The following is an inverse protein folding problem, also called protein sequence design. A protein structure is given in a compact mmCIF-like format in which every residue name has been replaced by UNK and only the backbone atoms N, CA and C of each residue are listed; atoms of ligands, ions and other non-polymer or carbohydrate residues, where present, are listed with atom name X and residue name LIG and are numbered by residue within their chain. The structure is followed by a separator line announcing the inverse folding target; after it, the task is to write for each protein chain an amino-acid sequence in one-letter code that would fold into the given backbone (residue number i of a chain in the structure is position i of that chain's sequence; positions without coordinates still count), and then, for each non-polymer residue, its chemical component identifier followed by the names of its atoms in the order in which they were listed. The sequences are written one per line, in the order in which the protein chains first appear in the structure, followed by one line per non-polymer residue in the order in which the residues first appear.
data_IF_710256884131
#
_entry.id   IF_710256884131
#
_cell.length_a   1.000
_cell.length_b   1.000
_cell.length_c   1.000
_cell.angle_alpha   90.00
_cell.angle_beta   90.00
_cell.angle_gamma   90.00
#
_symmetry.space_group_name_H-M   'P 1'
#
loop_
_entity.id
_entity.type
_entity.pdbx_description
1 polymer ?
#
# COMPACT_ATOMS: atom_id res chain seq x y z
N UNK A 1 -33.03 11.51 5.08
CA UNK A 1 -32.05 10.73 5.74
C UNK A 1 -31.44 9.88 4.77
N UNK A 2 -30.36 9.63 5.37
CA UNK A 2 -28.81 9.11 4.87
C UNK A 2 -29.70 7.85 3.97
N UNK A 3 -29.38 7.86 3.36
CA UNK A 3 -29.60 6.55 1.95
C UNK A 3 -28.57 5.47 2.35
N UNK A 4 -27.35 5.21 2.91
CA UNK A 4 -26.09 4.81 2.98
C UNK A 4 -26.16 4.69 4.82
N UNK A 5 -25.63 2.97 5.07
CA UNK A 5 -25.74 2.31 6.60
C UNK A 5 -23.94 2.21 6.63
N UNK A 6 -23.27 2.35 5.33
CA UNK A 6 -22.01 2.09 5.83
C UNK A 6 -21.34 2.66 4.39
N UNK A 7 -19.63 2.72 4.38
CA UNK A 7 -18.73 3.00 3.64
C UNK A 7 -17.93 2.07 3.45
N UNK A 8 -17.29 1.77 2.26
CA UNK A 8 -16.39 0.71 2.62
C UNK A 8 -15.16 1.64 1.29
N UNK A 9 -13.94 2.30 2.12
CA UNK A 9 -12.94 3.21 1.30
C UNK A 9 -11.92 1.89 0.80
N UNK A 10 -11.35 2.35 -0.42
CA UNK A 10 -10.15 1.82 -0.63
C UNK A 10 -9.11 2.73 -0.57
N UNK A 11 -7.72 2.12 -0.14
CA UNK A 11 -6.52 2.93 0.79
C UNK A 11 -5.59 4.09 -0.23
N UNK A 12 -5.26 3.16 -0.89
CA UNK A 12 -4.02 4.01 -1.73
C UNK A 12 -4.72 4.52 -3.29
N UNK A 13 -4.31 5.83 -3.41
CA UNK A 13 -4.95 6.17 -3.80
C UNK A 13 -6.40 7.26 -4.05
N UNK A 14 -7.00 6.67 -2.82
CA UNK A 14 -8.21 7.16 -2.16
C UNK A 14 -8.40 7.87 -0.51
N UNK A 15 -7.46 7.41 0.09
CA UNK A 15 -7.42 8.31 1.26
C UNK A 15 -5.94 8.58 1.62
N UNK A 16 -4.94 8.22 0.62
CA UNK A 16 -4.09 8.49 0.35
C UNK A 16 -2.93 8.95 -1.03
N UNK A 17 -2.49 9.50 -1.08
CA UNK A 17 -1.76 9.89 -2.47
C UNK A 17 -0.93 9.07 -3.28
N UNK A 18 -1.16 7.70 -3.76
CA UNK A 18 -0.51 6.67 -3.58
C UNK A 18 0.74 7.24 -4.47
N UNK A 19 1.42 7.96 -5.76
CA UNK A 19 2.70 8.55 -6.04
C UNK A 19 3.67 9.02 -4.96
N UNK A 20 3.18 9.92 -3.74
CA UNK A 20 3.66 10.59 -3.15
C UNK A 20 4.10 9.55 -2.12
N UNK A 21 3.12 8.92 -1.61
CA UNK A 21 3.24 7.67 -0.50
C UNK A 21 4.16 6.15 -1.02
N UNK A 22 4.00 5.79 -2.16
CA UNK A 22 4.36 4.89 -2.78
C UNK A 22 5.99 5.17 -3.73
N UNK A 23 6.11 6.42 -4.24
CA UNK A 23 7.51 6.39 -4.80
C UNK A 23 8.81 6.24 -4.39
N UNK A 24 8.96 7.24 -3.26
CA UNK A 24 9.80 7.13 -2.38
C UNK A 24 10.51 5.89 -1.66
N UNK A 25 9.28 5.58 -1.08
CA UNK A 25 8.95 3.99 -0.45
C UNK A 25 9.90 2.87 -1.61
N UNK A 26 9.27 2.74 -2.54
CA UNK A 26 9.84 1.55 -3.67
C UNK A 26 11.05 2.08 -4.16
N UNK A 27 11.56 3.33 -4.47
CA UNK A 27 12.91 3.66 -4.59
C UNK A 27 13.93 3.15 -3.48
N UNK A 28 13.55 3.38 -2.43
CA UNK A 28 14.43 2.76 -1.45
C UNK A 28 14.48 1.02 -1.34
N UNK A 29 13.26 0.32 -1.42
CA UNK A 29 13.32 -0.63 -1.58
C UNK A 29 14.33 -1.40 -2.74
N UNK A 30 14.10 -0.38 -4.06
CA UNK A 30 14.66 -1.15 -5.06
C UNK A 30 16.25 -1.20 -5.02
N UNK A 31 16.80 -0.41 -4.35
CA UNK A 31 17.87 0.14 -3.75
C UNK A 31 18.75 -1.12 -2.59
N UNK A 32 18.06 -1.03 -1.70
CA UNK A 32 18.44 -2.24 -1.10
C UNK A 32 18.14 -3.87 -1.90
N UNK A 33 17.09 -4.24 -2.42
CA UNK A 33 16.89 -5.61 -3.20
C UNK A 33 17.80 -5.37 -4.27
N UNK A 34 18.09 -4.84 -4.83
CA UNK A 34 19.43 -4.69 -6.39
C UNK A 34 20.77 -4.08 -5.69
N UNK A 35 21.04 -4.44 -4.25
CA UNK A 35 22.36 -3.59 -3.82
C UNK A 35 22.83 -2.93 -4.28
N UNK A 36 22.18 -1.48 -4.91
CA UNK A 36 22.32 -0.35 -5.38
C UNK A 36 23.08 -0.47 -6.63
N UNK A 37 23.16 -1.76 -7.38
CA UNK A 37 22.66 -1.86 -8.90
C UNK A 37 22.11 -1.33 -9.69
N UNK A 38 22.36 -0.37 -10.27
CA UNK A 38 21.73 0.85 -11.67
C UNK A 38 21.67 0.02 -12.32
N UNK A 39 21.55 -1.23 -13.05
CA UNK A 39 21.66 -2.06 -13.93
C UNK A 39 20.21 -2.96 -13.41
N UNK A 40 20.62 -3.62 -12.37
CA UNK A 40 19.18 -4.79 -11.84
C UNK A 40 18.20 -3.58 -11.32
N UNK A 41 18.37 -2.55 -11.17
CA UNK A 41 17.28 -1.63 -10.57
C UNK A 41 16.75 -0.80 -11.60
N UNK A 42 17.06 -0.70 -12.69
CA UNK A 42 17.00 -0.08 -14.00
C UNK A 42 15.65 -1.52 -14.65
N UNK A 43 16.48 -2.77 -14.60
CA UNK A 43 15.41 -3.57 -15.13
C UNK A 43 14.39 -3.93 -14.15
N UNK A 44 14.59 -3.71 -12.86
CA UNK A 44 13.11 -4.52 -11.64
C UNK A 44 12.34 -3.03 -12.24
N UNK A 45 12.61 -1.87 -12.28
CA UNK A 45 12.02 -0.75 -12.24
C UNK A 45 10.94 -0.88 -13.29
N UNK A 46 11.54 -1.23 -14.71
CA UNK A 46 10.86 -1.52 -16.11
C UNK A 46 9.58 -2.56 -15.54
N UNK A 47 9.75 -4.01 -15.03
CA UNK A 47 8.78 -5.10 -14.51
C UNK A 47 7.92 -4.15 -14.23
N UNK A 48 7.86 -3.41 -12.94
CA UNK A 48 6.87 -3.18 -12.12
C UNK A 48 6.19 -1.79 -12.70
N UNK A 49 6.96 -0.90 -13.83
CA UNK A 49 6.43 0.32 -14.29
C UNK A 49 6.54 1.38 -13.39
N UNK A 50 7.88 1.32 -13.19
CA UNK A 50 8.08 2.25 -12.42
C UNK A 50 9.73 3.28 -12.89
N UNK A 51 9.07 4.86 -12.85
CA UNK A 51 10.18 5.08 -13.06
C UNK A 51 11.25 5.98 -11.91
N UNK A 52 12.52 5.56 -11.36
CA UNK A 52 12.99 5.19 -10.42
C UNK A 52 13.47 7.09 -10.59
N UNK A 53 14.12 7.69 -11.57
CA UNK A 53 14.51 8.68 -11.52
C UNK A 53 13.23 9.60 -10.94
N UNK A 54 12.42 9.60 -11.15
CA UNK A 54 11.31 10.39 -11.09
C UNK A 54 10.44 10.23 -9.83
N UNK A 55 10.72 8.77 -9.36
CA UNK A 55 10.31 8.36 -8.05
C UNK A 55 8.32 8.17 -8.43
N UNK A 56 8.26 7.65 -9.46
CA UNK A 56 6.79 7.88 -10.17
C UNK A 56 6.23 6.45 -10.76
N UNK A 57 5.65 6.07 -10.76
CA UNK A 57 4.80 4.83 -11.38
C UNK A 57 4.16 5.50 -12.02
N UNK A 58 3.93 4.15 -13.62
CA UNK A 58 2.92 4.80 -14.79
C UNK A 58 1.94 4.11 -14.47
N UNK A 59 1.12 4.74 -15.57
CA UNK A 59 -0.50 4.75 -14.99
C UNK A 59 -0.76 2.96 -15.43
N UNK A 60 -0.51 2.20 -16.46
CA UNK A 60 -0.26 1.19 -16.45
C UNK A 60 0.37 0.19 -15.32
N UNK A 61 1.09 0.51 -14.36
CA UNK A 61 1.95 -0.09 -13.15
C UNK A 61 1.37 -1.21 -12.67
N UNK A 62 1.91 -2.61 -13.10
CA UNK A 62 1.49 -3.84 -11.89
C UNK A 62 1.56 -3.46 -10.68
N UNK A 63 1.94 -2.43 -10.20
CA UNK A 63 1.94 -2.14 -8.91
C UNK A 63 0.87 -1.44 -7.86
N UNK A 64 0.50 -1.07 -9.08
CA UNK A 64 -0.83 -0.09 -8.82
C UNK A 64 -2.13 -0.93 -8.20
N UNK A 65 -2.25 -1.78 -8.62
CA UNK A 65 -3.75 -2.60 -8.65
C UNK A 65 -3.20 -4.32 -7.98
N UNK A 66 -1.58 -4.46 -8.20
CA UNK A 66 -1.31 -5.37 -7.12
C UNK A 66 -1.53 -5.54 -5.63
N UNK A 67 -1.03 -7.03 -5.27
CA UNK A 67 -1.08 -7.93 -3.92
C UNK A 67 0.14 -7.65 -3.41
N UNK A 68 0.43 -7.74 -2.29
CA UNK A 68 2.13 -7.49 -1.97
C UNK A 68 2.70 -8.66 -2.46
N UNK A 69 1.88 -10.31 -2.34
CA UNK A 69 2.57 -11.76 -3.02
C UNK A 69 2.73 -11.49 -4.24
N UNK A 70 2.43 -10.76 -5.32
CA UNK A 70 2.24 -10.62 -6.76
C UNK A 70 3.65 -9.54 -6.67
N UNK A 71 3.87 -8.43 -6.02
CA UNK A 71 5.09 -7.73 -5.60
C UNK A 71 6.41 -8.97 -5.04
N UNK A 72 6.16 -9.35 -4.05
CA UNK A 72 6.97 -10.42 -3.33
C UNK A 72 7.57 -11.44 -4.89
N UNK A 73 6.59 -11.96 -5.47
CA UNK A 73 7.35 -12.52 -6.87
C UNK A 73 8.17 -12.07 -8.16
N UNK A 74 7.66 -10.70 -8.49
CA UNK A 74 8.18 -10.03 -9.28
C UNK A 74 9.87 -9.28 -9.06
N UNK A 75 10.09 -9.38 -7.41
CA UNK A 75 11.23 -8.80 -7.04
C UNK A 75 12.06 -10.24 -6.26
N UNK A 76 11.44 -11.40 -5.99
CA UNK A 76 12.47 -12.10 -5.84
C UNK A 76 13.92 -12.51 -6.56
N UNK A 77 13.55 -12.68 -7.80
CA UNK A 77 14.57 -13.10 -9.03
C UNK A 77 15.90 -11.95 -8.89
N UNK A 78 15.70 -10.72 -8.55
CA UNK A 78 16.64 -9.31 -8.48
C UNK A 78 17.60 -9.34 -6.85
N UNK A 79 16.45 -10.09 -5.81
CA UNK A 79 17.62 -10.04 -4.47
C UNK A 79 18.66 -11.05 -4.82
N UNK A 80 20.16 -10.87 -3.96
CA UNK A 80 20.98 -11.83 -3.64
C UNK A 80 20.80 -12.85 -2.54
N UNK A 81 19.90 -12.14 -1.80
CA UNK A 81 20.48 -12.33 -0.23
C UNK A 81 19.36 -12.45 0.52
N UNK A 82 17.89 -12.32 0.09
CA UNK A 82 16.86 -12.09 0.68
C UNK A 82 15.64 -13.24 -0.31
N UNK A 83 15.43 -14.27 0.28
CA UNK A 83 14.20 -15.27 -0.41
C UNK A 83 13.38 -15.19 0.65
N UNK A 84 12.29 -16.06 -0.41
CA UNK A 84 11.07 -16.70 0.53
C UNK A 84 10.67 -15.74 1.56
N UNK A 85 10.45 -16.30 2.92
CA UNK A 85 10.10 -15.76 4.13
C UNK A 85 10.65 -14.61 4.35
N UNK A 86 12.24 -14.60 4.41
CA UNK A 86 12.77 -13.62 4.83
C UNK A 86 13.14 -12.13 3.63
N UNK A 87 12.46 -12.59 2.47
CA UNK A 87 12.26 -11.47 1.54
C UNK A 87 11.05 -10.86 2.23
N UNK A 88 9.60 -11.52 2.63
CA UNK A 88 8.54 -11.37 2.97
C UNK A 88 8.39 -10.21 4.14
N UNK A 89 9.46 -10.82 5.45
CA UNK A 89 9.22 -10.13 6.57
C UNK A 89 10.30 -9.28 6.50
N UNK A 90 11.24 -8.77 5.27
CA UNK A 90 11.94 -7.55 5.22
C UNK A 90 10.80 -6.62 4.45
N UNK A 91 10.40 -6.92 3.37
CA UNK A 91 9.22 -5.98 2.66
C UNK A 91 7.77 -5.70 3.66
N UNK A 92 7.66 -6.69 4.38
CA UNK A 92 6.86 -6.12 5.63
C UNK A 92 7.17 -5.00 6.78
N UNK A 93 8.31 -5.49 6.75
CA UNK A 93 9.16 -4.26 8.28
C UNK A 93 8.98 -3.01 7.12
N UNK A 94 9.78 -2.77 5.84
CA UNK A 94 9.65 -1.61 5.02
C UNK A 94 7.79 -1.12 4.77
N UNK A 95 7.09 -2.05 4.54
CA UNK A 95 5.26 -0.80 4.19
C UNK A 95 5.06 -0.87 6.34
N UNK A 96 5.58 -1.53 7.10
CA UNK A 96 5.45 -0.73 8.37
C UNK A 96 5.89 0.68 8.94
N UNK A 97 6.60 0.94 7.54
CA UNK A 97 7.86 2.37 7.90
C UNK A 97 7.05 3.11 7.11
N UNK A 98 6.43 2.81 5.39
CA UNK A 98 5.70 3.72 4.72
C UNK A 98 5.23 5.08 5.78
N UNK A 99 5.36 5.96 5.50
CA UNK A 99 4.69 7.41 5.47
C UNK A 99 3.51 7.63 4.70
N UNK A 100 2.22 7.57 4.75
CA UNK A 100 1.43 7.62 4.09
C UNK A 100 1.20 9.45 3.93
N UNK A 101 0.65 9.79 2.73
CA UNK A 101 0.50 11.28 2.18
C UNK A 101 -1.09 11.41 2.55
N UNK A 102 -1.71 11.88 3.13
CA UNK A 102 -3.65 11.77 2.79
C UNK A 102 -3.73 12.75 2.00
N UNK A 103 -4.69 12.19 1.38
CA UNK A 103 -5.70 13.24 0.33
C UNK A 103 -6.14 14.51 0.96
N UNK A 104 -6.17 14.90 2.29
CA UNK A 104 -6.95 15.59 2.81
C UNK A 104 -7.33 15.66 4.03
N UNK A 105 -7.86 16.24 5.27
CA UNK A 105 -8.24 15.98 6.56
C UNK A 105 -8.98 14.96 6.32
N UNK A 106 -8.48 13.35 6.71
CA UNK A 106 -9.56 12.19 6.65
C UNK A 106 -10.08 12.51 8.29
N UNK A 107 -9.49 13.18 9.23
CA UNK A 107 -9.78 12.78 10.74
C UNK A 107 -11.59 13.36 10.51
N UNK A 108 -11.11 14.98 10.20
CA UNK A 108 -12.47 15.77 10.03
C UNK A 108 -13.41 14.95 9.51
N UNK A 109 -13.11 14.51 8.31
CA UNK A 109 -14.11 13.67 6.99
C UNK A 109 -14.80 12.21 7.96
N UNK A 110 -13.72 11.46 8.49
CA UNK A 110 -14.46 10.24 9.48
C UNK A 110 -14.98 10.88 10.75
N UNK A 111 -14.93 12.15 11.21
CA UNK A 111 -15.35 12.58 12.45
C UNK A 111 -17.08 13.10 11.81
N UNK A 112 -17.50 13.76 10.64
CA UNK A 112 -18.47 13.78 10.07
C UNK A 112 -19.49 12.61 9.87
N UNK A 113 -18.48 11.44 9.36
CA UNK A 113 -19.61 10.32 8.97
C UNK A 113 -20.16 9.75 10.20
N UNK A 114 -18.90 9.26 11.18
CA UNK A 114 -19.29 8.53 11.99
C UNK A 114 -20.50 9.67 13.16
N UNK A 115 -20.54 10.87 13.27
CA UNK A 115 -21.61 12.12 13.76
C UNK A 115 -22.97 11.68 13.27
N UNK A 116 -22.70 11.15 12.02
CA UNK A 116 -24.23 10.85 11.18
C UNK A 116 -24.38 9.22 11.29
N UNK A 117 -23.51 8.37 12.15
CA UNK A 117 -23.95 6.85 12.13
C UNK A 117 -23.69 6.10 11.01
N UNK A 118 -22.73 6.36 10.31
CA UNK A 118 -22.06 5.35 9.22
C UNK A 118 -21.38 4.94 9.41
N UNK A 119 -21.03 3.30 9.22
CA UNK A 119 -20.28 2.43 9.39
C UNK A 119 -18.95 2.59 8.47
N UNK A 120 -18.01 2.41 9.00
CA UNK A 120 -16.95 2.89 8.03
C UNK A 120 -15.74 1.61 8.05
N UNK A 121 -15.48 1.45 6.54
CA UNK A 121 -14.61 -0.14 6.22
C UNK A 121 -13.53 0.44 5.26
N UNK A 122 -12.28 -0.35 5.75
CA UNK A 122 -11.23 -0.38 4.84
C UNK A 122 -11.11 -1.55 3.99
N UNK A 123 -11.15 -1.76 2.36
CA UNK A 123 -10.45 -2.63 2.09
C UNK A 123 -9.11 -2.63 0.73
N UNK A 124 -8.27 -3.17 0.93
CA UNK A 124 -7.05 -3.22 0.03
C UNK A 124 -6.66 -4.48 -0.36
N UNK A 125 -5.85 -4.04 -1.57
CA UNK A 125 -4.61 -4.97 -1.92
C UNK A 125 -3.27 -5.21 -1.06
N UNK A 126 -2.97 -4.29 0.09
CA UNK A 126 -2.16 -4.58 1.27
C UNK A 126 -2.23 -5.83 1.57
N UNK A 127 -1.45 -6.31 2.89
CA UNK A 127 -1.45 -7.22 3.89
C UNK A 127 -2.27 -6.23 4.73
N UNK A 128 -2.97 -7.04 6.14
CA UNK A 128 -4.10 -6.61 6.74
C UNK A 128 -3.29 -5.71 7.71
N UNK A 129 -1.88 -6.09 8.16
CA UNK A 129 -0.79 -5.64 9.08
C UNK A 129 -0.29 -4.64 9.07
N UNK A 130 0.11 -4.71 7.93
CA UNK A 130 1.25 -2.94 7.25
C UNK A 130 -0.26 -2.10 7.63
N UNK A 131 -1.56 -2.34 6.83
CA UNK A 131 -2.57 -1.44 6.35
C UNK A 131 -2.80 -0.79 7.84
N UNK A 132 -2.98 -1.85 8.99
CA UNK A 132 -3.26 -1.17 9.77
C UNK A 132 -2.39 -0.28 10.82
N UNK A 133 -1.37 -0.63 10.96
CA UNK A 133 -0.15 0.20 11.26
C UNK A 133 -0.08 1.79 10.24
N UNK A 134 -0.09 2.09 9.13
CA UNK A 134 -0.19 2.84 8.21
C UNK A 134 -1.58 4.03 8.91
N UNK A 135 -2.16 3.10 9.45
CA UNK A 135 -3.62 3.85 10.09
C UNK A 135 -3.72 4.57 11.12
N UNK A 136 -2.78 3.87 12.04
CA UNK A 136 -2.56 3.69 13.85
C UNK A 136 -1.59 5.51 13.62
N UNK A 137 -0.52 5.25 12.57
CA UNK A 137 0.08 6.33 12.19
C UNK A 137 -0.55 7.22 11.90
N UNK A 138 -1.63 7.66 10.91
CA UNK A 138 -2.11 8.54 10.38
C UNK A 138 -3.38 8.93 11.99
N UNK A 139 -3.45 7.88 13.30
CA UNK A 139 -4.22 8.16 14.24
C UNK A 139 -6.24 8.15 13.65
N UNK A 140 -6.55 7.34 12.39
CA UNK A 140 -7.43 7.00 11.91
C UNK A 140 -7.98 6.00 12.11
N UNK A 141 -7.33 4.67 12.35
CA UNK A 141 -8.30 3.21 12.78
C UNK A 141 -8.86 3.49 13.31
N UNK A 142 -8.98 4.04 14.40
CA UNK A 142 -9.78 4.02 15.90
C UNK A 142 -11.54 4.32 14.90
N UNK A 143 -12.07 4.87 13.73
CA UNK A 143 -12.80 5.22 13.19
C UNK A 143 -13.39 4.02 12.35
N UNK A 144 -12.74 3.05 11.99
CA UNK A 144 -12.87 2.38 11.00
C UNK A 144 -13.81 0.98 11.92
N UNK A 145 -14.66 0.57 11.14
CA UNK A 145 -15.72 -0.63 11.90
C UNK A 145 -14.91 -2.36 11.36
N UNK A 146 -14.58 -1.69 9.72
CA UNK A 146 -14.05 -2.96 9.39
C UNK A 146 -12.86 -2.78 9.02
N UNK A 147 -11.88 -3.87 8.43
CA UNK A 147 -10.73 -3.67 7.66
C UNK A 147 -10.07 -5.19 7.49
N UNK A 148 -9.85 -4.96 5.94
CA UNK A 148 -9.43 -6.18 5.27
C UNK A 148 -8.94 -6.05 4.41
N UNK A 149 -7.38 -6.42 4.26
CA UNK A 149 -5.99 -6.84 3.06
C UNK A 149 -6.29 -8.37 2.67
N UNK A 150 -5.46 -7.70 1.27
CA UNK A 150 -5.79 -9.16 0.79
C UNK A 150 -5.66 -10.44 1.19
N UNK A 151 -5.18 -10.93 2.39
CA UNK A 151 -4.57 -11.69 3.10
C UNK A 151 -5.70 -12.33 4.45
N UNK A 152 -6.70 -11.30 4.38
CA UNK A 152 -7.73 -10.75 5.40
C UNK A 152 -8.48 -12.57 5.22
N UNK A 153 -8.80 -13.45 4.17
CA UNK A 153 -9.65 -14.39 3.70
C UNK A 153 -10.96 -14.03 2.96
N UNK A 154 -11.02 -12.78 2.87
CA UNK A 154 -11.92 -12.41 1.62
C UNK A 154 -11.63 -12.11 -0.10
N UNK A 155 -10.60 -12.89 -0.32
CA UNK A 155 -9.96 -12.47 -1.33
C UNK A 155 -9.32 -10.96 -1.64
N UNK A 156 -9.03 -10.84 -3.40
CA UNK A 156 -8.36 -9.49 -3.03
C UNK A 156 -9.38 -8.89 -4.28
N UNK A 157 -9.19 -7.47 -4.21
CA UNK A 157 -9.75 -6.55 -5.18
C UNK A 157 -9.16 -6.81 -6.66
N UNK A 158 -9.79 -6.72 -8.00
CA UNK A 158 -11.36 -6.70 -8.14
C UNK A 158 -12.37 -7.69 -7.62
N UNK A 159 -12.21 -9.00 -6.92
CA UNK A 159 -12.98 -10.28 -6.44
C UNK A 159 -14.01 -9.84 -5.60
#
# INVERSE_FOLDING_TARGET
MLRFKGLIFDKDGTLFHFQESWGSWLDEVLNDICENSISKKRQLSKILGFNFSKKKFFEDSPFIAGTTEEFLASIESFSDNLKGKELEEFINSKLMQLVQKPVGDLKVLFENLKSKKILLGVATNDNEIPCKSQLEKERIIKYFDFIAGSDSGYGFKPE
#
